data_IF_071968434893
#
_entry.id   IF_071968434893
#
_cell.length_a   1.000
_cell.length_b   1.000
_cell.length_c   1.000
_cell.angle_alpha   90.00
_cell.angle_beta   90.00
_cell.angle_gamma   90.00
#
_symmetry.space_group_name_H-M   'P 1'
#
loop_
_entity.id
_entity.type
_entity.pdbx_description
1 polymer ?
#
# COMPACT_ATOMS: atom_id res chain seq x y z
N UNK A 1 13.45 19.72 20.76
CA UNK A 1 11.98 19.74 19.79
C UNK A 1 11.56 19.16 19.43
N UNK A 2 9.82 18.91 19.89
CA UNK A 2 8.75 18.37 19.72
C UNK A 2 8.85 17.30 18.16
N UNK A 3 8.63 16.60 17.44
CA UNK A 3 8.39 16.25 16.54
C UNK A 3 7.25 16.02 16.63
N UNK A 4 6.08 17.09 15.91
CA UNK A 4 4.94 16.84 15.48
C UNK A 4 4.93 15.56 14.57
N UNK A 5 4.55 14.39 15.79
CA UNK A 5 4.22 13.11 14.53
C UNK A 5 2.53 13.05 13.97
N UNK A 6 2.37 13.28 12.81
CA UNK A 6 0.94 12.56 12.31
C UNK A 6 0.35 11.34 11.86
N UNK A 7 -0.56 10.99 12.06
CA UNK A 7 -1.25 9.49 11.78
C UNK A 7 -2.36 9.46 11.45
N UNK A 8 -2.61 9.05 9.85
CA UNK A 8 -3.51 9.10 9.26
C UNK A 8 -3.60 7.61 9.03
N UNK A 9 -5.13 7.32 8.89
CA UNK A 9 -5.62 6.26 8.29
C UNK A 9 -6.14 6.66 7.08
N UNK A 10 -5.94 6.07 5.62
CA UNK A 10 -6.10 6.60 4.65
C UNK A 10 -7.75 5.21 4.06
N UNK A 11 -8.47 5.89 4.10
CA UNK A 11 -9.74 5.35 3.94
C UNK A 11 -9.60 4.83 2.21
N UNK A 12 -9.78 3.49 1.66
CA UNK A 12 -10.22 3.90 -0.05
C UNK A 12 -10.22 4.56 -0.84
N UNK A 13 -11.17 5.69 -0.26
CA UNK A 13 -11.78 6.30 -1.26
C UNK A 13 -11.79 8.31 -0.45
N UNK A 14 -11.32 8.43 -0.43
CA UNK A 14 -10.24 10.44 -0.32
C UNK A 14 -9.97 10.40 -1.06
N UNK A 15 -11.36 11.59 -1.97
CA UNK A 15 -11.52 12.18 -3.32
C UNK A 15 -10.13 12.79 -3.38
N UNK A 16 -9.24 12.59 -4.25
CA UNK A 16 -7.96 13.26 -4.62
C UNK A 16 -6.84 12.41 -4.61
N UNK A 17 -6.45 10.98 -3.78
CA UNK A 17 -5.73 9.87 -4.14
C UNK A 17 -5.93 8.91 -3.69
N UNK A 18 -6.89 8.26 -5.23
CA UNK A 18 -7.84 7.27 -4.72
C UNK A 18 -6.51 6.17 -4.66
N UNK A 19 -6.68 5.25 -3.69
CA UNK A 19 -5.73 4.12 -3.75
C UNK A 19 -6.94 2.42 -3.05
N UNK A 20 -7.30 2.57 -4.59
CA UNK A 20 -7.77 0.99 -5.82
C UNK A 20 -6.60 1.11 -5.88
N UNK A 21 -5.59 0.83 -5.39
CA UNK A 21 -4.20 -0.03 -5.86
C UNK A 21 -4.06 -0.94 -5.63
N UNK A 22 -4.67 -2.29 -5.93
CA UNK A 22 -3.97 -3.60 -5.89
C UNK A 22 -3.11 -3.26 -5.65
N UNK A 23 -2.00 -3.69 -4.79
CA UNK A 23 -0.51 -3.75 -4.57
C UNK A 23 -0.34 -5.53 -5.38
N UNK A 24 0.57 -5.39 -6.50
CA UNK A 24 1.47 -6.52 -6.60
C UNK A 24 2.77 -6.66 -6.15
N UNK A 25 3.02 -8.06 -6.00
CA UNK A 25 4.12 -8.41 -5.17
C UNK A 25 4.58 -9.52 -5.41
N UNK A 26 6.14 -9.67 -5.83
CA UNK A 26 6.66 -11.06 -6.01
C UNK A 26 7.41 -11.86 -4.24
N UNK A 27 7.10 -12.98 -4.95
CA UNK A 27 7.70 -13.58 -3.49
C UNK A 27 7.74 -15.34 -3.76
N UNK A 28 9.10 -15.11 -3.75
CA UNK A 28 9.60 -17.01 -4.78
C UNK A 28 9.27 -17.18 -5.41
N UNK A 29 9.13 -16.26 -6.72
CA UNK A 29 8.73 -16.19 -8.00
C UNK A 29 7.38 -16.27 -7.82
N UNK A 30 6.27 -15.91 -7.13
CA UNK A 30 4.76 -16.21 -7.15
C UNK A 30 4.46 -14.88 -7.07
N UNK A 31 3.57 -14.75 -8.07
CA UNK A 31 3.02 -12.94 -7.85
C UNK A 31 1.74 -12.99 -6.80
N UNK A 32 1.37 -12.23 -5.87
CA UNK A 32 0.36 -11.59 -5.18
C UNK A 32 -0.35 -10.33 -5.01
N UNK A 33 -1.89 -10.63 -5.26
CA UNK A 33 -2.18 -9.41 -5.05
C UNK A 33 -3.03 -9.02 -3.63
N UNK A 34 -2.36 -7.76 -2.89
CA UNK A 34 -2.94 -7.31 -1.82
C UNK A 34 -4.12 -6.13 -1.25
N UNK A 35 -4.72 -6.50 -0.45
CA UNK A 35 -5.58 -4.80 -0.08
C UNK A 35 -5.24 -5.21 1.30
N UNK A 36 -5.63 -3.60 2.02
CA UNK A 36 -5.85 -3.60 3.39
C UNK A 36 -6.06 -1.88 3.46
N UNK A 37 -5.62 -1.74 4.71
CA UNK A 37 -5.82 -0.06 4.66
C UNK A 37 -4.56 0.37 5.02
N UNK A 38 -4.18 1.70 4.83
CA UNK A 38 -2.96 2.41 4.89
C UNK A 38 -2.82 2.97 6.16
N UNK A 39 -1.95 2.86 6.58
CA UNK A 39 -1.43 3.81 7.80
C UNK A 39 -0.07 4.36 7.77
N UNK A 40 -0.06 6.00 7.97
CA UNK A 40 0.69 6.04 7.23
C UNK A 40 1.28 7.43 8.56
N UNK A 41 2.81 7.46 8.52
CA UNK A 41 3.04 8.28 9.22
C UNK A 41 3.81 9.42 9.27
N UNK A 42 3.32 10.74 9.04
CA UNK A 42 3.97 11.76 8.52
C UNK A 42 5.16 12.82 9.46
N UNK A 43 5.92 13.16 9.30
CA UNK A 43 6.74 14.14 10.33
C UNK A 43 6.97 15.51 9.46
N UNK A 44 6.46 16.66 10.20
CA UNK A 44 6.62 17.92 9.62
C UNK A 44 8.06 18.15 9.14
N UNK A 45 8.35 18.57 8.16
CA UNK A 45 10.08 18.70 7.64
C UNK A 45 10.02 20.26 7.17
N UNK A 46 10.31 21.38 7.35
CA UNK A 46 10.34 23.10 7.23
C UNK A 46 8.68 22.70 7.58
N UNK A 47 8.43 23.56 5.90
CA UNK A 47 6.79 23.69 5.70
C UNK A 47 5.94 22.82 4.42
N UNK A 48 6.75 21.73 4.57
CA UNK A 48 6.09 19.97 4.27
C UNK A 48 5.72 19.05 5.14
N UNK A 49 5.31 18.27 4.68
CA UNK A 49 5.23 16.46 5.51
C UNK A 49 5.66 15.54 4.43
N UNK A 50 7.24 14.95 5.27
CA UNK A 50 7.45 13.81 5.05
C UNK A 50 7.20 12.42 5.15
N UNK A 51 6.35 11.56 4.24
CA UNK A 51 6.06 10.11 5.01
C UNK A 51 7.56 9.23 5.75
N UNK A 52 7.75 9.31 6.46
CA UNK A 52 8.91 8.46 7.54
C UNK A 52 8.43 7.43 7.66
N UNK A 53 6.89 6.77 7.80
CA UNK A 53 7.02 5.13 8.40
C UNK A 53 5.51 5.11 7.27
N UNK A 54 5.34 3.82 6.90
CA UNK A 54 4.21 3.07 6.29
C UNK A 54 3.95 1.59 6.88
N UNK A 55 2.44 1.25 6.96
CA UNK A 55 2.13 -0.15 7.40
C UNK A 55 1.21 -0.10 6.56
N UNK A 56 0.41 -1.34 6.32
CA UNK A 56 -0.55 -1.59 5.77
C UNK A 56 -1.75 -2.42 6.92
N UNK A 57 -2.87 -2.21 7.62
CA UNK A 57 -3.21 -3.07 8.39
C UNK A 57 -4.45 -3.98 7.56
N UNK A 58 -4.59 -4.85 8.63
CA UNK A 58 -5.95 -5.57 7.86
C UNK A 58 -5.56 -6.12 6.32
N UNK A 59 -4.21 -6.48 5.86
CA UNK A 59 -3.84 -7.55 5.34
C UNK A 59 -4.31 -8.24 4.36
N UNK A 60 -5.06 -8.75 3.47
CA UNK A 60 -5.29 -9.49 2.71
C UNK A 60 -4.98 -10.02 1.31
N UNK A 61 -4.16 -11.34 1.33
CA UNK A 61 -3.49 -11.59 0.16
C UNK A 61 -3.66 -12.21 -0.68
N UNK A 62 -4.03 -12.89 -2.08
CA UNK A 62 -4.40 -13.59 -3.04
C UNK A 62 -3.47 -13.75 -3.69
N UNK A 63 -2.75 -15.16 -4.51
CA UNK A 63 -2.34 -15.54 -5.50
C UNK A 63 -2.58 -14.85 -6.66
N UNK A 64 -2.13 -14.16 -7.45
CA UNK A 64 -2.23 -13.32 -8.70
C UNK A 64 -2.13 -14.74 -9.83
N UNK A 65 -3.52 -15.01 -10.15
CA UNK A 65 -3.31 -16.03 -11.04
C UNK A 65 -2.90 -16.27 -12.15
N UNK A 66 -1.67 -16.64 -12.22
CA UNK A 66 -0.95 -16.97 -13.29
C UNK A 66 -1.71 -17.40 -14.70
N UNK A 67 -1.38 -16.84 -15.72
CA UNK A 67 -1.95 -17.17 -16.71
C UNK A 67 -2.04 -18.72 -17.36
N UNK A 68 -2.86 -19.19 -17.46
CA UNK A 68 -2.59 -20.91 -17.65
C UNK A 68 -1.19 -21.41 -18.30
N UNK A 69 -0.83 -21.67 -17.96
CA UNK A 69 0.49 -22.74 -18.71
C UNK A 69 0.15 -23.50 -19.71
N UNK A 70 -0.09 -22.78 -21.37
CA UNK A 70 -0.30 -23.29 -21.88
C UNK A 70 -0.83 -22.21 -23.59
N UNK A 71 -0.71 -21.04 -23.36
CA UNK A 71 -1.07 -20.05 -24.68
C UNK A 71 0.43 -19.71 -25.26
N UNK A 72 1.22 -20.81 -26.04
CA UNK A 72 2.45 -20.68 -26.92
C UNK A 72 1.86 -22.18 -27.75
N UNK A 73 0.91 -21.81 -28.84
CA UNK A 73 0.74 -22.64 -29.75
C UNK A 73 1.12 -21.67 -31.46
#
# INVERSE_FOLDING_TARGET
MATNIHMVCVPPSIKGMEPTMENLYERSAEQFHTTGRDLWVFAKHGTGWLAVWRTMLDVNETAAQQPPAGAAG
#
